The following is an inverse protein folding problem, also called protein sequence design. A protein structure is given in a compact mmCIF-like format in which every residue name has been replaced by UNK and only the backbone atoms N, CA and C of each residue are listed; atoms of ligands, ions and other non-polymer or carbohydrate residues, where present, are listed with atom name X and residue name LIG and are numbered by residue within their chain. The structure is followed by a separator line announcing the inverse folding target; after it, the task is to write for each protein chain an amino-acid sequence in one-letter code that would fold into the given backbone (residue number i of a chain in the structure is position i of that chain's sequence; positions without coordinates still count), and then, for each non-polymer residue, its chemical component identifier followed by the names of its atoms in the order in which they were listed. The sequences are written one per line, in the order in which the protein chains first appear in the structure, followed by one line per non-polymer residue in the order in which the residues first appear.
data_IF_950220771855
#
_entry.id   IF_950220771855
#
_cell.length_a   1.000
_cell.length_b   1.000
_cell.length_c   1.000
_cell.angle_alpha   90.00
_cell.angle_beta   90.00
_cell.angle_gamma   90.00
#
_symmetry.space_group_name_H-M   'P 1'
#
loop_
_entity.id
_entity.type
_entity.pdbx_description
1 polymer ?
#
# COMPACT_ATOMS: atom_id res chain seq x y z
N UNK A 1 73.92 -30.25 -32.42
CA UNK A 1 72.96 -29.91 -33.74
C UNK A 1 71.94 -30.56 -33.91
N UNK A 2 70.43 -30.07 -33.44
CA UNK A 2 69.14 -30.48 -33.50
C UNK A 2 68.48 -29.74 -32.01
N UNK A 3 68.06 -28.60 -32.50
CA UNK A 3 67.02 -27.68 -31.57
C UNK A 3 66.13 -28.29 -32.13
N UNK A 4 65.39 -28.99 -31.04
CA UNK A 4 63.89 -29.47 -31.35
C UNK A 4 62.44 -28.60 -30.83
N UNK A 5 61.36 -27.92 -31.42
CA UNK A 5 60.39 -26.61 -31.10
C UNK A 5 59.90 -26.83 -29.97
N UNK A 6 59.80 -26.01 -28.98
CA UNK A 6 59.16 -26.03 -27.92
C UNK A 6 58.00 -25.34 -28.08
N UNK A 7 57.75 -24.70 -29.22
CA UNK A 7 56.87 -23.64 -29.74
C UNK A 7 55.53 -23.96 -30.01
N UNK A 8 55.35 -25.72 -30.25
CA UNK A 8 53.74 -26.10 -30.43
C UNK A 8 52.87 -26.64 -29.33
N UNK A 9 53.40 -26.62 -28.23
CA UNK A 9 52.06 -27.23 -27.35
C UNK A 9 51.06 -25.80 -26.64
N UNK A 10 51.88 -24.53 -26.75
CA UNK A 10 51.22 -23.51 -26.39
C UNK A 10 50.00 -22.75 -27.22
N UNK A 11 49.93 -23.87 -28.07
CA UNK A 11 48.94 -22.96 -29.80
C UNK A 11 48.01 -24.01 -29.13
N UNK A 12 47.66 -25.12 -28.84
CA UNK A 12 46.80 -25.90 -28.36
C UNK A 12 45.94 -25.92 -26.90
N UNK A 13 46.18 -25.13 -26.55
CA UNK A 13 45.45 -24.54 -25.14
C UNK A 13 45.42 -23.31 -25.35
N UNK A 14 45.42 -22.42 -26.01
CA UNK A 14 44.69 -21.03 -26.50
C UNK A 14 43.34 -21.25 -27.33
N UNK A 15 43.35 -22.19 -28.14
CA UNK A 15 42.45 -22.59 -29.22
C UNK A 15 40.79 -22.96 -28.64
N UNK A 16 41.07 -23.56 -26.88
CA UNK A 16 40.02 -24.35 -26.51
C UNK A 16 39.08 -23.22 -25.62
N UNK A 17 40.16 -22.09 -25.44
CA UNK A 17 39.23 -21.17 -24.65
C UNK A 17 38.86 -20.06 -25.33
N UNK A 18 38.79 -20.34 -26.81
CA UNK A 18 38.23 -19.10 -27.86
C UNK A 18 36.37 -20.16 -28.03
N UNK A 19 36.36 -21.30 -27.73
CA UNK A 19 34.75 -21.76 -28.06
C UNK A 19 33.42 -21.66 -26.96
N UNK A 20 34.11 -20.85 -25.73
CA UNK A 20 33.28 -20.60 -24.71
C UNK A 20 33.03 -18.80 -24.71
N UNK A 21 32.93 -18.65 -25.76
CA UNK A 21 31.84 -17.01 -25.64
C UNK A 21 30.34 -17.32 -26.33
N UNK A 22 30.04 -18.24 -25.67
CA UNK A 22 28.55 -18.32 -25.52
C UNK A 22 28.32 -16.73 -25.07
N UNK A 23 27.75 -16.34 -26.16
CA UNK A 23 26.95 -14.72 -26.10
C UNK A 23 26.15 -14.80 -24.82
N UNK A 24 26.87 -13.93 -24.05
CA UNK A 24 25.25 -13.45 -23.40
C UNK A 24 24.62 -12.46 -23.59
N UNK A 25 23.78 -13.37 -24.61
CA UNK A 25 22.34 -12.03 -25.01
C UNK A 25 22.47 -11.52 -23.15
N UNK A 26 22.36 -10.19 -23.21
CA UNK A 26 21.36 -9.82 -22.22
C UNK A 26 19.76 -9.78 -22.22
N UNK A 27 19.55 -10.75 -21.22
CA UNK A 27 17.71 -10.72 -21.42
C UNK A 27 17.58 -8.97 -21.44
N UNK A 28 16.31 -8.87 -22.75
CA UNK A 28 15.74 -7.75 -23.13
C UNK A 28 15.16 -7.21 -21.72
N UNK A 29 15.04 -5.98 -20.98
CA UNK A 29 14.69 -5.62 -20.13
C UNK A 29 13.20 -5.36 -19.99
N UNK A 30 12.19 -6.54 -19.25
CA UNK A 30 11.20 -6.29 -18.91
C UNK A 30 10.33 -5.12 -18.21
N UNK A 31 9.58 -4.48 -18.43
CA UNK A 31 9.07 -3.75 -16.95
C UNK A 31 8.51 -4.64 -16.16
N UNK A 32 8.39 -4.25 -14.91
CA UNK A 32 7.71 -4.69 -13.90
C UNK A 32 5.78 -4.59 -14.05
N UNK A 33 5.46 -3.83 -14.96
CA UNK A 33 4.25 -3.67 -15.08
C UNK A 33 3.74 -4.39 -16.36
N UNK A 34 4.58 -4.79 -16.92
CA UNK A 34 4.55 -6.19 -18.23
C UNK A 34 4.63 -7.49 -18.32
N UNK A 35 5.77 -7.75 -16.65
CA UNK A 35 5.94 -9.38 -16.26
C UNK A 35 5.24 -9.33 -15.04
N UNK A 36 4.81 -10.46 -15.31
CA UNK A 36 3.95 -11.60 -14.23
C UNK A 36 4.70 -11.89 -13.26
N UNK A 37 4.22 -11.72 -11.86
CA UNK A 37 4.92 -12.47 -10.60
C UNK A 37 5.09 -13.84 -10.88
N UNK A 38 6.46 -14.11 -10.34
CA UNK A 38 7.06 -15.27 -10.52
C UNK A 38 6.78 -16.25 -9.80
N UNK A 39 6.04 -17.40 -9.33
CA UNK A 39 5.75 -18.13 -8.36
C UNK A 39 7.45 -18.71 -7.44
N UNK A 40 6.82 -18.30 -6.61
CA UNK A 40 8.04 -18.64 -5.55
C UNK A 40 7.38 -19.21 -4.19
N UNK A 41 8.59 -20.62 -3.68
CA UNK A 41 8.53 -21.72 -2.61
C UNK A 41 8.87 -20.77 -1.46
N UNK A 42 9.92 -19.84 -1.76
CA UNK A 42 9.50 -18.67 -0.63
C UNK A 42 8.71 -17.44 -0.30
N UNK A 43 7.56 -17.92 -1.21
CA UNK A 43 6.52 -16.32 -0.95
C UNK A 43 6.47 -16.15 0.51
N UNK A 44 5.62 -16.94 0.97
CA UNK A 44 5.37 -16.86 2.63
C UNK A 44 6.43 -16.27 3.67
N UNK A 45 7.85 -16.07 3.36
CA UNK A 45 8.89 -15.69 4.10
C UNK A 45 9.35 -14.47 3.32
N UNK A 46 9.04 -13.69 2.72
CA UNK A 46 9.08 -12.84 1.26
C UNK A 46 8.62 -11.55 2.03
N UNK A 47 9.23 -10.13 2.23
CA UNK A 47 8.56 -8.96 2.18
C UNK A 47 6.92 -8.68 1.95
N UNK A 48 6.40 -8.85 3.05
CA UNK A 48 4.43 -8.77 2.69
C UNK A 48 4.25 -7.47 3.46
N UNK A 49 3.47 -6.38 2.73
CA UNK A 49 3.29 -5.13 2.63
C UNK A 49 2.27 -4.90 3.73
N UNK A 50 1.07 -5.66 3.08
CA UNK A 50 -0.67 -5.33 3.53
C UNK A 50 -1.44 -6.71 3.69
N UNK A 51 -1.94 -6.79 4.43
CA UNK A 51 -3.38 -7.73 4.81
C UNK A 51 -4.73 -7.62 5.05
N UNK A 52 -5.73 -8.12 4.49
CA UNK A 52 -7.43 -7.77 4.10
C UNK A 52 -7.96 -9.25 4.43
N UNK A 53 -9.07 -9.08 4.45
CA UNK A 53 -10.51 -9.77 4.20
C UNK A 53 -10.91 -10.01 3.35
N UNK A 54 -11.33 -10.74 2.40
CA UNK A 54 -11.97 -11.23 1.71
C UNK A 54 -13.03 -12.18 1.49
N UNK A 55 -13.99 -11.76 2.69
CA UNK A 55 -14.94 -12.49 3.37
C UNK A 55 -14.22 -13.25 4.88
N UNK A 56 -14.31 -14.67 4.53
CA UNK A 56 -13.23 -15.14 5.38
C UNK A 56 -12.35 -15.50 5.35
N UNK A 57 -11.79 -15.49 3.76
CA UNK A 57 -10.36 -15.62 3.62
C UNK A 57 -9.22 -14.68 4.04
N UNK A 58 -7.99 -14.36 4.09
CA UNK A 58 -7.22 -13.53 4.37
C UNK A 58 -6.51 -13.14 2.91
N UNK A 59 -6.02 -12.22 2.74
CA UNK A 59 -5.43 -11.51 1.19
C UNK A 59 -4.27 -10.81 1.84
N UNK A 60 -3.16 -10.92 1.31
CA UNK A 60 -2.16 -10.52 1.59
C UNK A 60 -1.45 -10.18 -0.42
N UNK A 61 -0.61 -8.69 0.12
CA UNK A 61 0.27 -8.01 -0.78
C UNK A 61 1.27 -8.07 -0.62
N UNK A 62 2.25 -7.65 -1.65
CA UNK A 62 3.71 -7.56 -1.39
C UNK A 62 4.68 -7.47 -2.24
N UNK A 63 6.13 -7.62 -2.50
CA UNK A 63 6.95 -7.38 -3.40
C UNK A 63 6.87 -8.39 -4.27
N UNK A 64 7.47 -7.98 -5.45
CA UNK A 64 7.53 -8.58 -6.94
C UNK A 64 5.94 -8.78 -7.17
N UNK A 65 5.08 -8.42 -7.07
CA UNK A 65 3.74 -8.54 -7.30
C UNK A 65 3.12 -9.71 -6.28
N UNK A 66 3.71 -10.37 -5.88
CA UNK A 66 3.22 -11.19 -4.60
C UNK A 66 2.14 -10.74 -3.93
N UNK A 67 0.98 -11.86 -4.50
CA UNK A 67 -0.39 -11.73 -3.61
C UNK A 67 -0.41 -13.19 -3.06
N UNK A 68 -0.97 -12.97 -1.90
CA UNK A 68 -1.05 -14.85 -1.32
C UNK A 68 -2.51 -14.69 -0.66
N UNK A 69 -3.56 -16.27 -0.60
CA UNK A 69 -4.42 -16.49 -0.09
C UNK A 69 -4.49 -16.86 0.98
N UNK A 70 -5.30 -17.06 1.80
CA UNK A 70 -5.70 -17.81 2.92
C UNK A 70 -6.78 -18.45 3.16
N UNK A 71 -7.44 -19.67 3.16
CA UNK A 71 -8.79 -20.09 3.64
C UNK A 71 -8.90 -20.72 4.97
N UNK A 72 -7.84 -21.19 5.57
CA UNK A 72 -7.68 -21.64 6.69
C UNK A 72 -7.07 -21.24 7.94
N UNK A 73 -7.63 -19.47 8.36
CA UNK A 73 -7.26 -18.71 9.23
C UNK A 73 -5.81 -18.98 9.36
N UNK A 74 -5.22 -18.25 7.96
CA UNK A 74 -3.58 -17.75 8.02
C UNK A 74 -2.59 -19.71 8.17
N UNK A 75 -3.05 -20.76 8.26
CA UNK A 75 -2.53 -21.81 8.45
C UNK A 75 -1.66 -22.40 7.29
N UNK A 76 -2.25 -22.05 6.04
CA UNK A 76 -1.55 -22.68 4.55
C UNK A 76 -1.75 -21.13 3.74
N UNK A 77 -1.03 -20.92 2.78
CA UNK A 77 -1.21 -20.18 1.74
C UNK A 77 -1.01 -20.37 0.50
N UNK A 78 -1.43 -19.68 -0.38
CA UNK A 78 -1.58 -20.21 -2.02
C UNK A 78 -1.18 -18.85 -2.68
N UNK A 79 -0.13 -18.69 -3.19
CA UNK A 79 0.14 -17.61 -4.34
C UNK A 79 -1.25 -17.39 -5.47
N UNK A 80 -1.54 -16.29 -5.28
CA UNK A 80 -2.39 -16.20 -6.19
C UNK A 80 -1.73 -15.44 -7.83
N UNK A 81 -2.44 -15.69 -9.21
CA UNK A 81 -1.63 -15.86 -10.15
C UNK A 81 -2.05 -13.96 -10.65
N UNK A 82 -0.97 -13.00 -10.91
CA UNK A 82 -0.96 -11.85 -10.70
C UNK A 82 -0.09 -11.48 -11.96
N UNK A 83 -0.86 -10.42 -12.41
CA UNK A 83 -0.15 -9.82 -14.05
C UNK A 83 0.94 -9.24 -14.22
N UNK A 84 1.21 -8.84 -13.11
CA UNK A 84 2.83 -7.61 -12.57
C UNK A 84 3.36 -8.09 -11.55
N UNK A 85 4.92 -7.47 -11.62
CA UNK A 85 5.76 -7.79 -10.79
C UNK A 85 6.07 -6.69 -10.34
N UNK A 86 5.49 -5.65 -9.53
CA UNK A 86 5.45 -4.35 -9.36
C UNK A 86 5.03 -4.54 -7.83
N UNK A 87 5.90 -3.96 -6.63
CA UNK A 87 5.48 -4.23 -5.65
C UNK A 87 4.15 -3.10 -4.93
N UNK A 88 3.45 -4.26 -4.28
CA UNK A 88 2.20 -3.98 -3.92
C UNK A 88 2.10 -3.33 -2.50
N UNK A 89 1.34 -2.61 -2.48
CA UNK A 89 1.63 -1.57 -1.19
C UNK A 89 -0.29 -1.80 -0.26
N UNK A 90 -0.94 -2.48 -0.83
CA UNK A 90 -1.91 -2.27 -0.14
C UNK A 90 -2.99 -2.83 -1.07
N UNK A 91 -4.22 -3.55 -0.33
CA UNK A 91 -5.26 -4.07 -0.84
C UNK A 91 -6.40 -3.70 0.15
N UNK A 92 -7.84 -4.07 -0.69
CA UNK A 92 -8.89 -3.79 -0.40
C UNK A 92 -9.61 -5.13 -0.97
N UNK A 93 -11.23 -5.39 0.05
CA UNK A 93 -12.07 -6.08 -0.22
C UNK A 93 -13.01 -5.72 -0.16
N UNK A 94 -14.01 -4.75 -1.12
CA UNK A 94 -15.46 -4.06 -0.21
C UNK A 94 -16.75 -5.62 -0.24
N UNK A 95 -16.23 -6.83 -0.75
CA UNK A 95 -16.93 -7.84 -0.73
C UNK A 95 -16.08 -9.62 -0.87
N UNK A 96 -16.70 -10.25 -0.39
CA UNK A 96 -16.21 -11.37 -0.15
C UNK A 96 -15.40 -11.85 -1.66
N UNK A 97 -15.80 -11.47 -2.86
CA UNK A 97 -15.04 -11.77 -4.03
C UNK A 97 -14.34 -10.51 -4.89
N UNK A 98 -14.99 -9.34 -4.68
CA UNK A 98 -14.41 -8.16 -5.40
C UNK A 98 -13.43 -7.75 -4.29
N UNK A 99 -11.99 -7.73 -5.01
CA UNK A 99 -10.96 -6.76 -4.88
C UNK A 99 -10.24 -5.55 -5.26
N UNK A 100 -9.80 -4.97 -4.81
CA UNK A 100 -7.97 -4.34 -5.40
C UNK A 100 -7.32 -4.00 -4.86
N UNK A 101 -6.32 -4.41 -5.16
CA UNK A 101 -4.79 -4.12 -5.12
C UNK A 101 -4.27 -2.84 -5.61
N UNK A 102 -3.29 -1.90 -5.69
CA UNK A 102 -2.30 -1.00 -5.66
C UNK A 102 -0.90 -0.93 -5.09
N UNK A 103 0.02 -0.66 -5.83
CA UNK A 103 1.13 -0.30 -5.37
C UNK A 103 2.39 0.79 -5.95
N UNK A 104 3.21 -0.02 -5.92
CA UNK A 104 4.61 0.85 -6.94
C UNK A 104 4.06 1.25 -8.77
N UNK A 105 4.66 1.77 -8.87
CA UNK A 105 4.40 2.28 -10.59
C UNK A 105 3.17 2.50 -11.16
N UNK A 106 2.31 2.99 -10.07
CA UNK A 106 0.88 3.52 -10.16
C UNK A 106 -0.01 2.39 -10.27
N UNK A 107 0.36 1.26 -10.24
CA UNK A 107 -0.41 0.11 -10.82
C UNK A 107 -1.16 -0.16 -9.81
N UNK A 108 -2.94 -0.73 -10.21
CA UNK A 108 -3.88 -0.49 -9.84
C UNK A 108 -4.28 -1.84 -10.70
N UNK A 109 -4.73 -2.81 -9.61
CA UNK A 109 -5.12 -4.22 -9.86
C UNK A 109 -6.38 -4.68 -9.53
N UNK A 110 -7.64 -5.93 -10.27
CA UNK A 110 -9.23 -5.80 -9.99
C UNK A 110 -8.70 -7.75 -10.05
N UNK A 111 -9.38 -8.19 -8.35
CA UNK A 111 -9.70 -9.40 -8.39
C UNK A 111 -11.34 -9.50 -8.30
N UNK A 112 -12.12 -10.74 -8.99
CA UNK A 112 -13.26 -10.60 -9.25
C UNK A 112 -13.56 -12.21 -8.37
N UNK A 113 -12.73 -12.88 -7.62
CA UNK A 113 -12.81 -14.29 -7.28
C UNK A 113 -12.38 -14.70 -6.29
N UNK A 114 -11.85 -13.54 -5.40
CA UNK A 114 -11.21 -13.51 -3.70
C UNK A 114 -9.96 -13.92 -3.81
N UNK A 115 -9.57 -13.21 -5.02
CA UNK A 115 -8.11 -12.57 -4.83
C UNK A 115 -7.09 -13.90 -5.35
N UNK A 116 -7.34 -14.86 -6.24
CA UNK A 116 -6.86 -16.20 -6.73
C UNK A 116 -6.29 -15.25 -8.41
N UNK A 117 -6.88 -14.51 -8.89
CA UNK A 117 -6.53 -14.28 -9.74
C UNK A 117 -6.83 -12.71 -10.06
N UNK A 118 -5.76 -11.98 -10.60
CA UNK A 118 -5.83 -10.33 -10.86
C UNK A 118 -5.41 -9.92 -12.30
N UNK A 119 -6.83 -8.74 -12.48
CA UNK A 119 -6.10 -8.61 -13.73
C UNK A 119 -5.83 -6.75 -13.77
N UNK A 120 -4.95 -6.42 -14.83
CA UNK A 120 -4.26 -4.84 -14.27
C UNK A 120 -5.85 -3.68 -15.02
N UNK A 121 -5.90 -3.12 -14.06
CA UNK A 121 -6.72 -2.14 -14.87
C UNK A 121 -6.50 -0.70 -15.20
N UNK A 122 -5.23 -0.41 -14.32
CA UNK A 122 -4.18 1.16 -14.74
C UNK A 122 -3.29 0.87 -14.30
N UNK A 123 -2.26 1.05 -14.90
CA UNK A 123 -0.51 1.84 -14.64
C UNK A 123 -0.24 3.36 -14.39
N UNK A 124 0.56 3.55 -14.15
CA UNK A 124 1.13 4.76 -13.88
C UNK A 124 1.62 5.02 -15.32
N UNK A 125 1.68 4.70 -16.24
CA UNK A 125 1.97 5.06 -17.28
C UNK A 125 0.85 6.14 -17.86
N UNK A 126 -0.41 6.11 -17.31
CA UNK A 126 -1.75 6.16 -17.57
C UNK A 126 -2.10 7.10 -16.92
N UNK A 127 -1.89 7.63 -15.47
CA UNK A 127 -1.92 8.76 -14.72
C UNK A 127 -2.32 9.89 -14.83
N UNK A 128 -0.63 10.37 -15.79
CA UNK A 128 -0.31 11.24 -16.13
C UNK A 128 -1.53 12.29 -17.48
N UNK A 129 -1.60 11.08 -18.27
CA UNK A 129 -2.73 11.33 -19.17
C UNK A 129 -4.50 11.47 -18.85
N UNK A 130 -4.80 11.21 -17.62
CA UNK A 130 -5.90 10.91 -16.40
C UNK A 130 -5.83 11.95 -16.58
N UNK A 131 -4.56 12.58 -15.70
CA UNK A 131 -4.80 13.96 -15.31
C UNK A 131 -5.12 15.13 -16.04
N UNK A 132 -4.12 15.23 -16.87
CA UNK A 132 -3.76 16.10 -18.01
C UNK A 132 -4.78 16.46 -18.91
N UNK A 133 -5.80 15.19 -19.37
CA UNK A 133 -7.13 15.25 -19.99
C UNK A 133 -8.22 15.75 -19.54
N UNK A 134 -8.46 15.22 -17.63
CA UNK A 134 -9.00 16.12 -17.19
C UNK A 134 -9.11 17.15 -16.64
N UNK A 135 -7.82 17.86 -16.23
CA UNK A 135 -7.89 19.14 -15.56
C UNK A 135 -7.96 20.30 -17.20
N UNK A 136 -7.54 19.79 -17.77
CA UNK A 136 -7.26 21.02 -19.20
C UNK A 136 -8.98 20.43 -19.60
N UNK A 137 -9.61 19.62 -20.22
CA UNK A 137 -11.50 19.89 -19.82
C UNK A 137 -11.76 21.06 -18.98
N UNK A 138 -11.60 21.30 -17.47
CA UNK A 138 -12.09 21.95 -16.46
C UNK A 138 -11.61 23.51 -16.89
N UNK A 139 -10.19 23.53 -17.05
CA UNK A 139 -9.43 24.62 -17.50
C UNK A 139 -9.98 25.57 -18.61
N UNK A 140 -10.55 24.74 -19.42
CA UNK A 140 -11.02 25.15 -21.07
C UNK A 140 -12.95 25.64 -20.44
N UNK A 141 -13.60 24.89 -19.49
CA UNK A 141 -14.89 24.98 -19.24
C UNK A 141 -15.01 26.41 -18.00
N UNK A 142 -13.84 26.16 -17.34
CA UNK A 142 -13.65 27.15 -16.38
C UNK A 142 -12.44 27.90 -16.40
N UNK A 143 -12.25 28.92 -17.45
CA UNK A 143 -11.17 29.76 -17.87
C UNK A 143 -10.66 31.45 -16.86
N UNK A 144 -11.47 31.08 -15.85
CA UNK A 144 -11.47 32.28 -14.87
C UNK A 144 -10.47 31.37 -13.75
N UNK A 145 -10.68 29.88 -13.33
CA UNK A 145 -9.76 28.94 -12.39
C UNK A 145 -8.58 29.05 -12.45
N UNK A 146 -7.66 29.86 -11.40
CA UNK A 146 -6.29 29.91 -11.61
C UNK A 146 -5.94 27.72 -11.46
N UNK A 147 -6.55 27.44 -11.22
CA UNK A 147 -6.10 26.08 -10.27
C UNK A 147 -5.84 25.25 -11.46
N UNK A 148 -7.37 24.88 -12.71
CA UNK A 148 -7.12 23.89 -13.83
C UNK A 148 -6.14 24.09 -14.42
N UNK A 149 -5.00 25.45 -15.19
CA UNK A 149 -3.96 24.86 -15.27
C UNK A 149 -2.70 24.22 -14.68
N UNK A 150 -2.77 24.07 -13.41
CA UNK A 150 -1.70 23.60 -12.52
C UNK A 150 -1.64 22.53 -12.84
N UNK A 151 -2.92 22.01 -12.65
CA UNK A 151 -3.26 20.12 -12.31
C UNK A 151 -3.09 20.03 -13.66
N UNK A 152 -3.35 20.47 -14.91
CA UNK A 152 -3.06 19.98 -15.98
C UNK A 152 -1.68 19.87 -16.35
N UNK A 153 -0.76 21.07 -16.08
CA UNK A 153 1.02 20.66 -15.77
C UNK A 153 1.07 19.85 -14.95
N UNK A 154 0.80 19.84 -14.06
CA UNK A 154 1.25 18.30 -13.05
C UNK A 154 1.07 16.76 -14.06
N UNK A 155 -0.19 17.06 -14.33
CA UNK A 155 -0.50 15.64 -15.83
C UNK A 155 0.45 15.88 -16.49
N UNK A 156 1.19 16.78 -17.48
CA UNK A 156 2.27 16.83 -17.78
C UNK A 156 3.52 16.46 -17.95
N UNK A 157 3.87 17.03 -16.35
CA UNK A 157 5.02 16.33 -15.49
C UNK A 157 4.68 14.63 -15.40
N UNK A 158 4.03 14.18 -15.21
CA UNK A 158 3.91 13.27 -14.73
C UNK A 158 4.10 12.33 -15.99
N UNK A 159 3.43 12.71 -17.65
CA UNK A 159 3.40 12.05 -18.68
C UNK A 159 4.94 11.71 -18.58
N UNK A 160 5.89 13.21 -18.29
CA UNK A 160 7.49 13.51 -18.88
C UNK A 160 8.59 12.17 -17.82
N UNK A 161 7.46 11.84 -16.70
CA UNK A 161 8.54 11.11 -15.81
C UNK A 161 8.17 9.46 -15.71
N UNK A 162 7.20 9.16 -16.17
CA UNK A 162 6.68 7.60 -16.43
C UNK A 162 6.00 7.21 -15.12
N UNK A 163 5.80 5.58 -15.37
CA UNK A 163 5.10 5.18 -14.47
C UNK A 163 6.19 5.16 -12.93
N UNK A 164 6.20 6.29 -12.15
CA UNK A 164 7.11 6.70 -11.00
C UNK A 164 6.54 6.71 -10.00
N UNK A 165 5.04 7.09 -9.76
CA UNK A 165 4.80 7.36 -8.56
C UNK A 165 3.88 6.68 -8.15
N UNK A 166 4.00 5.58 -6.72
CA UNK A 166 3.38 4.80 -5.88
C UNK A 166 2.03 5.35 -5.69
N UNK A 167 1.08 4.58 -5.81
CA UNK A 167 0.10 4.49 -5.00
C UNK A 167 0.26 3.83 -3.51
N UNK A 168 -0.34 4.23 -2.63
CA UNK A 168 0.05 4.22 -1.10
C UNK A 168 -0.74 3.12 -0.15
N UNK A 169 -2.41 3.32 -0.64
CA UNK A 169 -3.39 2.77 -0.40
C UNK A 169 -4.23 3.18 -0.98
N UNK A 170 -5.49 2.43 -0.74
CA UNK A 170 -6.86 1.89 -1.52
C UNK A 170 -7.76 1.50 -0.42
N UNK A 171 -8.70 2.20 -0.84
CA UNK A 171 -9.70 2.21 0.02
C UNK A 171 -11.30 1.80 -0.90
N UNK A 172 -11.95 0.55 -0.81
CA UNK A 172 -13.36 0.49 -1.40
C UNK A 172 -14.85 0.67 -0.21
N UNK A 173 -15.68 1.79 -1.04
CA UNK A 173 -16.92 1.70 0.22
C UNK A 173 -17.78 0.15 -0.49
N UNK A 174 -17.58 0.08 -1.49
CA UNK A 174 -18.35 -1.13 -2.39
C UNK A 174 -18.02 -1.96 -4.10
N UNK A 175 -18.39 -2.37 -4.72
CA UNK A 175 -18.20 -3.01 -5.48
C UNK A 175 -17.87 -2.34 -6.57
N UNK A 176 -18.67 -0.56 -6.45
CA UNK A 176 -18.46 0.12 -7.55
C UNK A 176 -17.46 1.78 -6.93
N UNK A 177 -17.86 2.23 -6.01
CA UNK A 177 -17.36 3.31 -5.48
C UNK A 177 -16.08 3.18 -4.61
N UNK A 178 -14.75 3.15 -4.95
CA UNK A 178 -13.20 3.07 -4.38
C UNK A 178 -12.40 4.48 -4.66
N UNK A 179 -11.32 4.63 -4.11
CA UNK A 179 -10.46 5.53 -3.66
C UNK A 179 -8.89 4.85 -3.66
N UNK A 180 -7.89 5.15 -4.57
CA UNK A 180 -6.28 5.09 -4.40
C UNK A 180 -5.93 5.88 -4.06
N UNK A 181 -4.99 6.02 -2.78
CA UNK A 181 -3.84 7.55 -2.78
C UNK A 181 -2.85 7.29 -2.72
N UNK A 182 -2.06 8.29 -2.78
CA UNK A 182 -0.15 8.43 -3.00
C UNK A 182 0.77 9.53 -2.61
N UNK A 183 1.59 9.54 -3.54
CA UNK A 183 2.89 10.50 -3.42
C UNK A 183 1.85 11.82 -4.08
N UNK A 184 2.40 12.53 -3.22
CA UNK A 184 2.25 13.81 -4.06
C UNK A 184 0.75 14.73 -4.10
N UNK A 185 0.29 14.23 -3.30
CA UNK A 185 -1.35 14.57 -3.22
C UNK A 185 -2.19 13.29 -4.60
N UNK A 186 -1.17 12.37 -5.36
CA UNK A 186 -2.06 11.57 -5.79
C UNK A 186 -3.40 11.22 -5.35
N UNK A 187 -4.45 11.64 -5.96
CA UNK A 187 -5.56 10.66 -5.15
C UNK A 187 -6.63 10.60 -6.57
N UNK A 188 -7.24 9.30 -6.98
CA UNK A 188 -7.93 8.51 -7.58
C UNK A 188 -9.07 8.02 -7.26
N UNK A 189 -10.15 8.54 -7.88
CA UNK A 189 -11.92 8.42 -7.42
C UNK A 189 -12.16 7.44 -8.97
N UNK A 190 -12.94 6.26 -8.08
CA UNK A 190 -14.01 5.50 -9.32
C UNK A 190 -14.85 5.12 -9.03
N UNK A 191 -16.25 5.09 -9.62
CA UNK A 191 -17.44 5.07 -9.34
C UNK A 191 -18.50 4.04 -9.63
N UNK A 192 -16.86 3.07 -10.77
CA UNK A 192 -17.92 2.12 -11.79
C UNK A 192 -17.00 0.65 -11.39
N UNK A 193 -16.06 0.70 -10.67
CA UNK A 193 -15.51 -0.48 -10.03
C UNK A 193 -14.05 -0.74 -10.48
N UNK A 194 -13.35 0.66 -10.97
CA UNK A 194 -12.06 1.01 -11.17
C UNK A 194 -11.82 0.83 -13.06
N UNK A 195 -13.41 0.98 -13.90
CA UNK A 195 -12.96 0.80 -15.58
C UNK A 195 -13.28 2.22 -15.65
N UNK A 196 -13.02 3.21 -14.81
CA UNK A 196 -12.81 4.65 -15.04
C UNK A 196 -12.48 5.02 -13.55
N UNK A 197 -11.06 5.74 -13.57
CA UNK A 197 -10.46 6.39 -12.77
C UNK A 197 -10.64 7.87 -13.32
N UNK A 198 -11.17 8.77 -11.71
CA UNK A 198 -11.54 10.28 -12.10
C UNK A 198 -9.93 10.65 -11.21
N UNK A 199 -9.10 11.17 -11.58
CA UNK A 199 -8.15 12.34 -10.33
C UNK A 199 -9.29 13.32 -9.77
N UNK A 200 -8.86 13.12 -8.67
CA UNK A 200 -9.29 13.78 -7.56
C UNK A 200 -8.83 14.85 -6.41
N UNK A 201 -7.81 15.20 -6.85
CA UNK A 201 -6.70 16.45 -6.19
C UNK A 201 -7.59 17.87 -5.66
N UNK A 202 -8.05 18.15 -6.47
CA UNK A 202 -8.66 19.41 -6.53
C UNK A 202 -10.27 19.48 -5.38
N UNK A 203 -10.12 18.00 -5.01
CA UNK A 203 -11.18 17.74 -3.67
C UNK A 203 -10.31 17.34 -2.53
N UNK A 204 -9.32 17.46 -2.17
CA UNK A 204 -8.44 17.36 -0.98
C UNK A 204 -7.91 18.81 -0.25
N UNK A 205 -8.17 18.90 0.67
CA UNK A 205 -7.26 19.93 1.35
C UNK A 205 -5.80 19.71 1.90
N UNK A 206 -5.23 19.58 0.42
CA UNK A 206 -3.77 19.19 0.64
C UNK A 206 -2.61 20.41 -0.15
N UNK A 207 -3.23 21.76 -0.18
CA UNK A 207 -2.36 22.25 -0.93
C UNK A 207 -0.59 22.65 -0.91
N UNK A 208 0.11 22.00 0.18
CA UNK A 208 1.79 21.56 0.18
C UNK A 208 1.59 20.52 -0.31
N UNK A 209 1.00 19.63 -1.17
CA UNK A 209 1.67 18.34 -1.81
C UNK A 209 1.76 17.22 -1.14
N UNK A 210 1.27 17.40 0.32
CA UNK A 210 2.07 16.17 0.82
C UNK A 210 1.67 14.61 0.49
N UNK A 211 2.44 13.48 0.81
CA UNK A 211 1.89 12.52 0.86
C UNK A 211 0.66 12.11 1.00
N UNK A 212 -0.26 10.98 1.14
CA UNK A 212 -1.32 10.35 1.37
C UNK A 212 -1.09 9.49 1.79
N UNK A 213 -0.67 8.71 2.45
CA UNK A 213 -0.24 7.26 3.73
C UNK A 213 -1.02 6.82 3.53
N UNK A 214 -2.52 6.18 4.21
CA UNK A 214 -3.24 5.74 4.19
C UNK A 214 -4.94 6.30 4.16
N UNK A 215 -5.95 5.51 3.77
CA UNK A 215 -7.40 5.71 3.66
C UNK A 215 -7.65 4.90 4.29
N UNK A 216 -8.87 4.84 5.31
CA UNK A 216 -9.48 4.49 6.09
C UNK A 216 -10.63 4.32 6.57
N UNK A 217 -11.77 3.64 6.21
CA UNK A 217 -12.98 4.22 7.02
C UNK A 217 -13.75 3.72 8.52
N UNK A 218 -14.07 4.64 9.27
CA UNK A 218 -14.20 4.20 10.81
C UNK A 218 -15.75 3.43 10.64
N UNK A 219 -16.51 3.70 9.46
CA UNK A 219 -18.12 3.15 9.49
C UNK A 219 -18.94 4.42 9.23
N UNK A 220 -18.29 5.63 10.29
CA UNK A 220 -19.54 6.61 10.25
C UNK A 220 -18.86 7.55 9.62
N UNK A 221 -17.20 7.53 8.86
CA UNK A 221 -16.47 8.63 8.10
C UNK A 221 -15.62 8.02 7.34
N UNK A 222 -14.65 9.03 6.37
CA UNK A 222 -13.49 8.36 5.94
C UNK A 222 -12.80 9.37 5.87
N UNK A 223 -11.63 8.66 6.43
CA UNK A 223 -10.23 9.25 6.47
C UNK A 223 -8.96 8.91 6.15
N UNK A 224 -8.05 10.15 5.28
CA UNK A 224 -6.95 9.61 4.88
C UNK A 224 -5.77 10.46 5.53
N UNK A 225 -4.43 9.81 6.18
CA UNK A 225 -3.50 10.42 7.10
C UNK A 225 -2.60 10.40 5.87
N UNK A 226 -2.02 11.84 6.20
CA UNK A 226 -0.26 11.94 5.54
C UNK A 226 0.63 12.63 6.38
N UNK A 227 1.73 13.25 5.50
CA UNK A 227 2.88 13.51 6.27
C UNK A 227 2.58 14.89 7.12
N UNK A 228 3.63 15.57 8.00
CA UNK A 228 3.30 16.61 8.98
C UNK A 228 2.10 17.06 8.86
N UNK A 229 1.74 16.49 10.09
CA UNK A 229 0.13 16.58 10.17
C UNK A 229 -0.93 16.53 9.80
N UNK A 230 -0.76 16.21 8.35
CA UNK A 230 -1.99 16.03 7.49
C UNK A 230 -2.55 15.05 8.09
N UNK A 231 -3.82 15.11 8.44
CA UNK A 231 -5.11 14.32 8.31
C UNK A 231 -6.22 14.90 7.62
N UNK A 232 -6.85 13.92 6.88
CA UNK A 232 -8.04 15.10 5.76
C UNK A 232 -9.77 13.95 6.10
N UNK A 233 -10.53 14.61 6.31
CA UNK A 233 -11.93 13.77 6.45
C UNK A 233 -12.96 14.46 5.75
N UNK A 234 -13.27 13.37 5.04
CA UNK A 234 -14.72 13.21 3.70
C UNK A 234 -16.15 14.07 4.58
N UNK A 235 -16.30 15.40 3.50
CA UNK A 235 -17.36 16.01 4.23
C UNK A 235 -18.51 16.03 3.12
N UNK A 236 -19.42 15.39 2.96
CA UNK A 236 -20.31 14.88 2.44
C UNK A 236 -21.02 16.39 1.70
N UNK A 237 -21.29 17.11 2.59
CA UNK A 237 -21.82 18.34 2.03
C UNK A 237 -21.27 19.11 1.00
N UNK A 238 -19.83 19.20 1.57
CA UNK A 238 -19.07 19.81 0.52
C UNK A 238 -18.14 19.13 -0.66
N UNK A 239 -18.48 17.53 -0.50
CA UNK A 239 -17.95 16.91 -1.66
C UNK A 239 -16.56 16.73 -1.65
N UNK A 240 -16.04 16.58 -0.41
CA UNK A 240 -14.73 16.88 -0.73
C UNK A 240 -13.91 16.68 1.06
N UNK A 241 -12.89 16.10 0.65
CA UNK A 241 -11.74 15.72 2.31
C UNK A 241 -11.11 17.28 2.48
N UNK A 242 -11.63 17.43 3.51
CA UNK A 242 -11.57 18.53 4.59
C UNK A 242 -10.13 17.89 5.66
N UNK A 243 -9.31 19.25 5.67
CA UNK A 243 -8.49 19.20 6.43
C UNK A 243 -8.78 18.96 8.18
N UNK A 244 -8.06 18.15 9.09
CA UNK A 244 -8.48 18.48 10.13
C UNK A 244 -7.62 18.98 10.77
N UNK A 245 -7.41 19.77 12.09
CA UNK A 245 -7.11 20.64 12.96
C UNK A 245 -6.16 19.58 13.96
N UNK A 246 -4.63 18.75 13.89
CA UNK A 246 -4.35 18.08 14.45
C UNK A 246 -3.20 18.99 15.40
N UNK A 247 -3.02 18.02 17.05
CA UNK A 247 -1.14 18.81 17.58
C UNK A 247 -0.30 18.43 17.12
N UNK A 248 0.32 17.85 16.07
CA UNK A 248 0.93 16.64 15.82
C UNK A 248 2.27 17.65 14.40
N UNK A 249 2.88 17.47 14.11
CA UNK A 249 3.71 18.16 13.21
C UNK A 249 4.85 16.83 12.05
N UNK A 250 4.30 15.86 12.82
CA UNK A 250 5.22 14.46 12.09
C UNK A 250 4.19 13.79 11.23
N UNK A 251 5.11 12.56 10.36
CA UNK A 251 3.89 12.00 9.44
C UNK A 251 3.27 10.68 10.34
N UNK A 252 2.24 10.71 10.43
CA UNK A 252 0.91 9.75 10.24
C UNK A 252 1.43 8.54 9.46
N UNK A 253 1.26 7.20 9.92
CA UNK A 253 1.71 6.29 8.71
C UNK A 253 0.03 5.24 8.57
N UNK A 254 -0.69 5.72 9.57
CA UNK A 254 -2.08 5.31 9.12
C UNK A 254 -3.31 5.60 10.26
N UNK A 255 -4.02 5.07 10.00
CA UNK A 255 -5.73 5.80 10.43
C UNK A 255 -6.24 3.90 11.16
N UNK A 256 -6.85 4.04 11.77
CA UNK A 256 -7.70 2.82 12.69
C UNK A 256 -9.17 3.44 13.55
N UNK A 257 -10.21 3.17 13.48
CA UNK A 257 -10.86 3.46 14.06
C UNK A 257 -12.87 2.83 14.08
N UNK A 258 -13.59 2.90 14.38
CA UNK A 258 -14.93 2.52 14.91
C UNK A 258 -15.98 3.59 14.56
N UNK A 259 -17.04 3.33 14.56
CA UNK A 259 -18.11 4.47 14.78
C UNK A 259 -18.09 5.33 16.13
N UNK A 260 -17.56 6.65 16.14
CA UNK A 260 -17.63 7.57 17.02
C UNK A 260 -16.17 7.42 17.62
N UNK A 261 -14.76 7.00 17.02
CA UNK A 261 -13.96 6.55 17.71
C UNK A 261 -12.96 6.32 16.57
N UNK A 262 -11.70 7.36 16.98
CA UNK A 262 -10.75 7.41 15.55
C UNK A 262 -9.11 7.44 16.68
N UNK A 263 -8.74 6.35 15.75
CA UNK A 263 -6.86 6.67 16.12
C UNK A 263 -6.09 6.79 14.73
N UNK A 264 -5.08 8.26 14.86
CA UNK A 264 -4.36 8.40 13.88
C UNK A 264 -2.77 7.84 14.59
N UNK A 265 -2.13 7.22 13.98
CA UNK A 265 -0.79 6.57 14.42
C UNK A 265 0.32 6.69 13.19
N UNK A 266 1.77 6.82 13.41
CA UNK A 266 2.67 7.27 12.93
C UNK A 266 4.34 7.35 13.94
N UNK A 267 4.78 8.31 13.00
CA UNK A 267 6.51 8.21 13.32
C UNK A 267 6.76 8.55 14.60
N UNK A 268 7.65 7.82 15.13
CA UNK A 268 8.04 7.54 16.60
C UNK A 268 7.36 7.15 17.70
N UNK A 269 5.89 6.58 17.48
CA UNK A 269 5.24 6.08 18.14
C UNK A 269 4.23 6.95 18.71
N UNK A 270 4.03 7.99 17.93
CA UNK A 270 2.83 8.84 18.08
C UNK A 270 1.55 8.26 17.91
N UNK A 271 0.44 7.97 18.73
CA UNK A 271 -0.60 7.74 18.97
C UNK A 271 -1.37 8.84 19.40
N UNK A 272 -2.90 8.98 18.53
CA UNK A 272 -3.72 10.05 18.94
C UNK A 272 -4.81 9.89 18.74
N UNK A 273 -5.79 10.04 19.36
CA UNK A 273 -7.14 9.49 19.60
C UNK A 273 -8.17 10.54 19.88
N UNK A 274 -9.28 10.38 18.59
CA UNK A 274 -10.65 11.45 18.96
C UNK A 274 -11.88 10.34 18.99
N UNK A 275 -12.88 11.17 20.14
CA UNK A 275 -14.14 10.51 20.40
C UNK A 275 -14.84 11.52 19.43
N UNK A 276 -14.86 12.22 18.62
CA UNK A 276 -15.69 13.38 18.21
C UNK A 276 -15.40 13.17 16.68
N UNK A 277 -15.12 12.69 15.99
CA UNK A 277 -15.14 12.35 14.69
C UNK A 277 -14.13 13.75 14.18
N UNK A 278 -12.60 13.50 15.04
CA UNK A 278 -11.48 14.40 14.32
C UNK A 278 -11.61 16.39 15.20
N UNK A 279 -12.43 16.26 16.40
CA UNK A 279 -12.51 17.57 16.27
C UNK A 279 -11.60 17.87 17.23
N UNK A 280 -11.19 17.24 18.38
CA UNK A 280 -10.69 17.03 19.06
C UNK A 280 -9.49 15.73 19.63
N UNK A 281 -8.18 15.90 20.10
CA UNK A 281 -7.33 14.99 19.67
C UNK A 281 -6.40 14.74 21.15
N UNK A 282 -6.31 13.72 21.51
CA UNK A 282 -5.70 13.25 22.87
C UNK A 282 -4.59 12.41 22.54
N UNK A 283 -3.24 12.27 22.49
CA UNK A 283 -2.52 11.85 22.78
C UNK A 283 -2.08 10.68 23.62
N UNK A 284 -2.46 9.30 23.56
CA UNK A 284 -2.03 8.25 23.82
C UNK A 284 -0.58 7.52 23.85
N UNK A 285 0.05 7.84 25.28
CA UNK A 285 1.21 7.77 25.39
C UNK A 285 1.69 6.14 25.29
N UNK A 286 2.32 5.66 24.14
CA UNK A 286 3.33 4.26 23.73
C UNK A 286 4.04 4.08 24.26
N UNK A 287 4.88 4.78 25.12
CA UNK A 287 6.33 4.63 25.85
C UNK A 287 7.08 4.04 25.29
N UNK A 288 6.87 4.27 23.47
CA UNK A 288 7.99 4.25 22.70
C UNK A 288 8.29 5.47 21.90
N UNK A 289 9.74 5.09 21.17
CA UNK A 289 10.07 5.98 20.13
C UNK A 289 10.36 6.07 18.81
N UNK A 290 9.42 4.29 18.40
CA UNK A 290 9.53 3.57 17.84
C UNK A 290 8.15 3.86 16.58
N UNK A 291 8.33 4.07 15.54
CA UNK A 291 7.45 4.19 14.55
C UNK A 291 5.95 3.37 14.85
N UNK A 292 4.98 3.68 14.69
CA UNK A 292 3.59 2.85 14.52
C UNK A 292 3.70 2.41 13.05
N UNK A 293 3.63 1.47 12.70
CA UNK A 293 3.23 0.98 11.22
C UNK A 293 2.11 0.51 10.74
N UNK A 294 1.49 -0.66 11.42
CA UNK A 294 0.17 -1.11 11.44
C UNK A 294 -0.56 -1.20 12.91
N UNK A 295 -2.03 -1.31 12.53
CA UNK A 295 -3.06 -1.50 12.99
C UNK A 295 -4.54 -2.49 12.73
N UNK A 296 -4.69 -2.46 14.07
CA UNK A 296 -6.50 -4.05 13.97
C UNK A 296 -7.24 -3.35 14.90
N UNK A 297 -8.29 -3.58 14.58
CA UNK A 297 -9.11 -3.70 15.90
C UNK A 297 -9.76 -4.94 15.74
N UNK A 298 -10.12 -5.12 17.33
CA UNK A 298 -11.04 -6.74 17.39
C UNK A 298 -12.58 -6.64 17.97
N UNK A 299 -12.69 -7.74 17.61
CA UNK A 299 -14.49 -7.81 17.97
C UNK A 299 -15.05 -7.17 19.12
N UNK A 300 -14.13 -7.15 20.32
CA UNK A 300 -14.62 -6.50 21.33
C UNK A 300 -14.15 -4.60 21.47
N UNK A 301 -13.63 -4.51 19.97
CA UNK A 301 -13.48 -2.70 20.26
C UNK A 301 -11.79 -2.29 20.80
N UNK A 302 -11.49 -3.30 20.48
CA UNK A 302 -9.46 -2.76 20.80
C UNK A 302 -8.80 -3.10 20.29
N UNK A 303 -7.95 -1.63 19.61
CA UNK A 303 -6.95 -1.56 19.37
C UNK A 303 -5.80 -2.49 19.49
N UNK A 304 -5.04 -1.89 18.42
CA UNK A 304 -3.96 -3.64 18.90
C UNK A 304 -3.04 -2.75 17.45
N UNK A 305 -1.69 -2.25 17.87
CA UNK A 305 -1.28 -1.35 17.31
C UNK A 305 0.10 -2.28 17.18
N UNK A 306 0.81 -1.89 16.30
CA UNK A 306 2.04 -2.34 16.07
C UNK A 306 3.63 -1.67 15.30
N UNK A 307 4.81 -1.54 16.21
CA UNK A 307 5.49 -0.87 15.90
C UNK A 307 6.61 -1.16 14.84
N UNK A 308 6.94 -0.42 13.88
CA UNK A 308 8.47 -1.31 13.01
C UNK A 308 8.98 -2.42 13.08
N UNK A 309 9.58 -2.03 14.90
CA UNK A 309 10.26 -3.36 15.57
C UNK A 309 9.63 -4.54 16.11
N UNK A 310 8.51 -4.43 15.90
CA UNK A 310 7.39 -5.39 16.03
C UNK A 310 7.07 -5.87 17.62
N UNK A 311 6.95 -4.41 18.17
CA UNK A 311 6.01 -4.46 19.53
C UNK A 311 4.92 -4.36 19.06
N UNK A 312 3.96 -5.07 19.78
CA UNK A 312 1.99 -4.99 19.80
C UNK A 312 2.26 -4.22 21.51
N UNK A 313 1.07 -3.10 20.81
CA UNK A 313 0.08 -2.42 21.86
C UNK A 313 -0.84 -2.09 21.63
N UNK A 314 -1.60 -2.41 23.26
CA UNK A 314 -3.08 -2.44 23.15
C UNK A 314 -3.68 -1.14 23.39
N UNK A 315 -4.73 -0.82 23.20
CA UNK A 315 -5.36 0.20 23.78
C UNK A 315 -6.99 -0.44 23.82
N UNK A 316 -7.55 -0.43 24.98
CA UNK A 316 -8.81 -1.00 25.50
C UNK A 316 -9.98 0.23 25.43
N UNK A 317 -9.49 1.33 24.67
CA UNK A 317 -10.38 2.46 24.91
C UNK A 317 -9.92 3.53 25.74
N UNK A 318 -10.78 4.62 25.42
CA UNK A 318 -10.26 5.72 26.24
C UNK A 318 -9.01 6.32 26.23
N UNK A 319 -8.80 6.97 27.21
CA UNK A 319 -7.34 8.04 27.21
C UNK A 319 -5.96 7.16 27.82
N UNK A 320 -6.54 6.18 28.31
CA UNK A 320 -5.69 5.68 28.98
C UNK A 320 -4.24 5.10 27.87
N UNK A 321 -2.84 5.29 28.91
CA UNK A 321 -1.87 4.65 28.25
C UNK A 321 -1.76 3.41 27.41
N UNK A 322 -0.96 3.13 26.07
CA UNK A 322 -1.10 1.95 25.77
C UNK A 322 -0.37 1.07 26.60
N UNK A 323 -1.22 0.06 26.29
CA UNK A 323 -0.30 -1.03 26.99
C UNK A 323 0.40 -2.65 26.15
N UNK A 324 1.81 -2.00 26.47
CA UNK A 324 2.88 -2.77 25.68
C UNK A 324 2.54 -4.33 25.85
N UNK A 325 2.28 -5.29 25.53
CA UNK A 325 2.30 -6.49 25.28
C UNK A 325 2.85 -7.83 25.05
N UNK A 326 3.96 -8.26 25.70
CA UNK A 326 5.20 -9.19 25.41
C UNK A 326 4.94 -10.11 24.35
N UNK A 327 5.94 -10.43 23.63
CA UNK A 327 5.75 -10.58 22.54
C UNK A 327 7.21 -12.21 22.63
N UNK A 328 7.06 -13.18 22.14
CA UNK A 328 7.91 -14.24 22.14
C UNK A 328 9.30 -13.97 20.86
N UNK A 329 8.36 -13.17 19.70
CA UNK A 329 9.45 -13.04 18.73
C UNK A 329 9.27 -11.67 18.65
N UNK A 330 9.91 -10.67 18.03
CA UNK A 330 9.89 -9.40 17.65
C UNK A 330 10.24 -9.32 15.76
N UNK A 331 9.30 -8.90 14.84
CA UNK A 331 9.54 -8.60 13.19
C UNK A 331 8.68 -7.68 13.04
N UNK A 332 10.17 -6.82 12.13
CA UNK A 332 8.75 -5.72 11.45
C UNK A 332 7.24 -6.14 11.09
N UNK A 333 6.09 -5.31 11.83
CA UNK A 333 4.91 -5.50 10.91
C UNK A 333 4.73 -4.39 9.86
N UNK A 334 4.31 -4.74 8.84
CA UNK A 334 3.62 -3.85 8.00
C UNK A 334 2.43 -3.61 7.79
N UNK A 335 1.89 -4.89 8.30
CA UNK A 335 0.21 -5.12 8.28
C UNK A 335 -0.62 -6.35 9.42
N UNK A 336 -1.58 -6.33 9.94
CA UNK A 336 -2.18 -7.19 10.59
C UNK A 336 -3.64 -7.44 10.52
N UNK A 337 -4.04 -8.19 10.66
CA UNK A 337 -5.29 -9.01 10.39
C UNK A 337 -5.92 -10.11 11.67
N UNK A 338 -7.16 -10.10 11.64
CA UNK A 338 -7.88 -11.02 12.67
C UNK A 338 -8.39 -12.29 11.92
N UNK A 339 -8.11 -13.07 12.25
CA UNK A 339 -8.33 -14.93 11.17
C UNK A 339 -10.14 -14.60 11.82
N UNK A 340 -10.87 -15.15 10.67
CA UNK A 340 -12.60 -15.86 11.46
C UNK A 340 -12.43 -16.75 13.15
N UNK A 341 -11.29 -17.35 13.22
CA UNK A 341 -11.03 -17.84 14.05
C UNK A 341 -10.77 -16.99 15.77
N UNK A 342 -10.33 -15.74 15.69
CA UNK A 342 -9.83 -14.76 16.36
C UNK A 342 -8.28 -14.66 16.28
N UNK A 343 -7.26 -15.58 15.55
CA UNK A 343 -6.03 -15.82 15.42
C UNK A 343 -5.45 -14.33 14.71
N UNK A 344 -4.31 -13.73 15.52
CA UNK A 344 -3.98 -12.91 14.90
C UNK A 344 -2.93 -12.85 13.70
N UNK A 345 -2.97 -12.59 12.86
CA UNK A 345 -2.00 -12.53 11.74
C UNK A 345 -1.68 -11.79 11.05
N UNK A 346 0.15 -11.24 11.68
CA UNK A 346 0.81 -10.28 10.98
C UNK A 346 1.55 -10.38 9.74
N UNK A 347 2.05 -9.81 9.36
CA UNK A 347 2.85 -9.38 7.57
C UNK A 347 4.11 -8.61 7.55
N UNK A 348 4.93 -8.71 7.33
CA UNK A 348 6.25 -7.46 7.45
C UNK A 348 7.22 -8.55 6.50
N UNK A 349 8.84 -7.87 6.71
CA UNK A 349 9.59 -7.89 6.21
C UNK A 349 10.82 -9.50 6.06
N UNK A 350 9.34 -10.28 7.04
CA UNK A 350 9.88 -11.67 6.96
C UNK A 350 8.57 -12.57 6.84
N UNK A 351 8.03 -11.84 6.03
CA UNK A 351 6.51 -12.80 5.34
C UNK A 351 5.37 -12.56 6.24
N UNK A 352 4.86 -14.16 6.43
CA UNK A 352 3.22 -14.14 7.66
C UNK A 352 4.18 -14.79 8.28
N UNK A 353 3.12 -14.34 9.90
CA UNK A 353 2.71 -14.73 11.13
C UNK A 353 2.38 -14.58 11.91
N UNK A 354 1.00 -16.21 12.21
CA UNK A 354 0.06 -16.58 13.10
C UNK A 354 0.67 -16.23 14.76
N UNK A 355 -0.34 -15.41 15.42
CA UNK A 355 -0.14 -15.18 16.60
C UNK A 355 -1.79 -15.90 17.21
N UNK A 356 -1.19 -17.17 18.35
CA UNK A 356 -2.45 -18.30 18.70
C UNK A 356 -3.61 -17.18 19.53
N UNK A 357 -4.97 -17.43 19.22
CA UNK A 357 -6.04 -17.05 20.23
C UNK A 357 -5.74 -16.83 21.92
N UNK A 358 -5.83 -15.62 22.20
CA UNK A 358 -5.10 -15.51 23.87
C UNK A 358 -6.55 -15.74 24.80
#
# INVERSE_FOLDING_TARGET
MGSCNKTNALLALGTLLALLQGGVQASTYVDVLDLPAQSSALVQRSPLLAITHAGQRLVTVGQRGHILYSDDAGLRWQQAAVPVSSDLTAVSFPSATQGWAVGNDGVVLHSSDAGVTWSKQLDGRQIGELMLKHYSALANAEPQNEQWPLLAAEGRRLIEEGADKPLLDVWFASDKLGYAVGVFNLILRTEDGGKNWVPFQDRTDNPQGFHLNAITSTGDALYIAGEQGLLLKWDDARQRFMALQTPYQGSFFGVVGQPGEVLAYGLRGHVFRSADGGLTWTRLDSGLQVSITAATLDADGHFRLFTQAGHMLLSRGGNAPLQLIPQAQQTPVAGAALAANGALVLVGGRGVRTLPVE
#
